data_IF_433521352492
#
_entry.id   IF_433521352492
#
_cell.length_a   1.000
_cell.length_b   1.000
_cell.length_c   1.000
_cell.angle_alpha   90.00
_cell.angle_beta   90.00
_cell.angle_gamma   90.00
#
_symmetry.space_group_name_H-M   'P 1'
#
loop_
_entity.id
_entity.type
_entity.pdbx_description
1 polymer ?
#
# COMPACT_ATOMS: atom_id res chain seq x y z
N UNK A 1 -19.52 2.47 -10.31
CA UNK A 1 -20.07 2.15 -9.11
C UNK A 1 -20.74 2.36 -8.24
N UNK A 2 -22.45 2.22 -7.85
CA UNK A 2 -22.80 2.93 -6.96
C UNK A 2 -22.77 2.91 -5.42
N UNK A 3 -22.13 3.39 -4.83
CA UNK A 3 -22.12 3.69 -3.61
C UNK A 3 -23.46 3.62 -2.81
N UNK A 4 -24.03 2.14 -2.45
CA UNK A 4 -24.76 2.05 -1.46
C UNK A 4 -25.15 2.47 -0.47
N UNK A 5 -24.24 3.05 0.63
CA UNK A 5 -24.13 3.39 1.82
C UNK A 5 -23.17 4.99 1.82
N UNK A 6 -23.25 5.79 2.37
CA UNK A 6 -22.60 6.94 2.82
C UNK A 6 -22.29 7.11 3.97
N UNK A 7 -21.07 6.79 4.83
CA UNK A 7 -20.56 6.96 5.79
C UNK A 7 -19.93 7.88 6.18
N UNK A 8 -19.42 8.68 5.25
CA UNK A 8 -18.78 9.91 5.72
C UNK A 8 -18.71 11.02 4.48
N UNK A 9 -18.85 12.24 4.63
CA UNK A 9 -19.09 13.24 3.40
C UNK A 9 -17.79 14.13 3.45
N UNK A 10 -17.14 14.33 4.67
CA UNK A 10 -15.75 15.46 5.02
C UNK A 10 -16.85 16.75 4.62
N UNK A 11 -17.74 16.81 5.31
CA UNK A 11 -18.11 18.65 5.13
C UNK A 11 -17.47 19.35 5.42
N UNK A 12 -16.62 19.59 6.29
CA UNK A 12 -15.32 20.53 6.72
C UNK A 12 -14.35 20.67 5.59
N UNK A 13 -14.22 19.73 4.63
CA UNK A 13 -12.62 19.71 4.13
C UNK A 13 -13.52 20.96 2.61
N UNK A 14 -12.20 21.34 2.69
CA UNK A 14 -11.65 22.07 1.24
C UNK A 14 -12.01 21.90 0.27
N UNK A 15 -13.59 21.07 -0.66
CA UNK A 15 -13.40 20.15 -1.48
C UNK A 15 -13.15 20.72 -2.79
N UNK A 16 -12.86 19.89 -3.93
CA UNK A 16 -11.92 20.43 -4.84
C UNK A 16 -13.37 20.68 -5.39
N UNK A 17 -13.60 21.94 -6.60
CA UNK A 17 -14.75 21.73 -7.50
C UNK A 17 -14.58 21.43 -8.52
N UNK A 18 -15.08 19.92 -8.75
CA UNK A 18 -15.18 19.82 -10.61
C UNK A 18 -15.76 20.43 -11.65
N UNK A 19 -15.04 20.37 -12.84
CA UNK A 19 -15.72 21.21 -13.67
C UNK A 19 -14.86 20.55 -15.37
N UNK A 20 -15.70 20.24 -16.14
CA UNK A 20 -15.39 19.79 -17.57
C UNK A 20 -14.41 20.69 -18.18
N UNK A 21 -14.46 21.90 -17.80
CA UNK A 21 -13.32 22.90 -18.26
C UNK A 21 -11.79 22.01 -17.72
N UNK A 22 -11.69 21.23 -16.64
CA UNK A 22 -10.35 20.87 -16.08
C UNK A 22 -9.81 19.69 -17.28
N UNK A 23 -9.02 19.49 -17.96
CA UNK A 23 -8.54 18.01 -18.76
C UNK A 23 -7.92 17.41 -17.77
N UNK A 24 -7.27 17.58 -17.11
CA UNK A 24 -6.84 16.40 -15.65
C UNK A 24 -7.88 15.79 -14.68
N UNK A 25 -8.86 15.16 -14.93
CA UNK A 25 -9.82 14.28 -14.43
C UNK A 25 -10.90 15.11 -13.96
N UNK A 26 -11.32 16.44 -14.59
CA UNK A 26 -12.46 17.34 -13.97
C UNK A 26 -11.76 17.99 -12.65
N UNK A 27 -10.21 18.45 -12.66
CA UNK A 27 -9.75 18.85 -11.57
C UNK A 27 -9.64 17.71 -10.62
N UNK A 28 -9.70 16.70 -10.79
CA UNK A 28 -9.38 15.69 -9.53
C UNK A 28 -8.33 15.23 -9.35
N UNK A 29 -7.28 15.23 -10.22
CA UNK A 29 -5.95 14.77 -10.58
C UNK A 29 -4.76 16.08 -11.43
N UNK A 30 -3.35 15.67 -10.98
CA UNK A 30 -2.43 16.61 -11.42
C UNK A 30 -2.16 16.25 -12.66
N UNK A 31 -1.15 16.68 -13.08
CA UNK A 31 -0.55 16.72 -14.91
C UNK A 31 0.00 15.36 -14.78
N UNK A 32 0.47 14.97 -13.34
CA UNK A 32 1.28 13.33 -13.54
C UNK A 32 -0.29 12.41 -13.43
N UNK A 33 -1.06 12.82 -13.17
CA UNK A 33 -2.30 11.82 -12.81
C UNK A 33 -2.35 11.23 -11.34
N UNK A 34 -1.79 11.73 -10.71
CA UNK A 34 -1.66 11.76 -8.74
C UNK A 34 -3.07 12.23 -8.70
N UNK A 35 -3.88 11.47 -7.79
CA UNK A 35 -5.34 11.93 -7.20
C UNK A 35 -4.83 13.31 -6.42
N UNK A 36 -5.56 14.60 -6.63
CA UNK A 36 -5.55 15.76 -5.82
C UNK A 36 -5.89 15.53 -4.31
N UNK A 37 -5.17 15.58 -2.96
CA UNK A 37 -5.89 14.79 -2.10
C UNK A 37 -5.91 16.28 -1.19
N UNK A 38 -7.17 15.74 -0.32
CA UNK A 38 -7.93 17.05 0.25
C UNK A 38 -7.79 16.62 1.72
N UNK A 39 -7.29 17.21 3.23
CA UNK A 39 -7.33 16.45 4.32
C UNK A 39 -8.99 16.90 4.49
N UNK A 40 -9.31 15.73 5.23
CA UNK A 40 -10.59 15.71 6.20
C UNK A 40 -11.50 15.20 4.78
N UNK A 41 -11.73 15.17 3.77
CA UNK A 41 -12.43 14.69 2.65
C UNK A 41 -12.51 13.58 2.35
N UNK A 42 -13.70 13.07 1.96
CA UNK A 42 -14.15 11.58 1.83
C UNK A 42 -12.83 11.07 0.63
N UNK A 43 -12.70 9.85 0.51
CA UNK A 43 -12.61 8.74 -0.17
C UNK A 43 -13.76 7.72 -0.69
N UNK A 44 -14.44 7.56 -1.53
CA UNK A 44 -15.43 6.72 -1.59
C UNK A 44 -17.05 6.94 -0.54
N UNK A 45 -17.30 8.16 -0.27
CA UNK A 45 -17.72 8.21 0.91
C UNK A 45 -17.66 7.48 2.55
N UNK A 46 -17.00 6.84 2.57
CA UNK A 46 -16.34 6.27 3.42
C UNK A 46 -15.58 6.52 4.67
N UNK A 47 -13.79 6.80 3.71
CA UNK A 47 -12.73 6.84 3.90
C UNK A 47 -11.97 8.57 4.09
N UNK A 48 -12.19 9.41 5.52
CA UNK A 48 -11.54 10.40 6.45
C UNK A 48 -10.20 10.27 5.64
N UNK A 49 -9.85 11.37 4.81
CA UNK A 49 -8.56 11.32 4.68
C UNK A 49 -7.93 11.95 5.99
N UNK A 50 -6.49 11.51 6.67
CA UNK A 50 -6.37 12.27 8.02
C UNK A 50 -4.57 12.54 7.73
N UNK A 51 -3.83 11.80 6.86
CA UNK A 51 -2.50 12.40 6.75
C UNK A 51 -2.12 11.24 5.39
N UNK A 52 -0.84 11.98 4.60
CA UNK A 52 0.14 11.34 3.97
C UNK A 52 0.72 10.39 4.70
N UNK A 53 1.01 9.60 3.67
CA UNK A 53 2.06 8.20 4.11
C UNK A 53 3.20 8.45 3.57
N UNK A 54 3.20 8.58 2.44
CA UNK A 54 4.01 8.55 1.36
C UNK A 54 3.69 8.58 -0.23
N UNK A 55 4.62 9.08 -1.08
CA UNK A 55 4.10 9.07 -2.78
C UNK A 55 5.47 8.47 -3.27
N UNK A 56 5.21 7.75 -3.71
CA UNK A 56 5.64 6.79 -4.88
C UNK A 56 5.46 6.60 -6.20
N UNK A 57 5.77 5.54 -6.88
CA UNK A 57 5.98 6.06 -8.56
C UNK A 57 4.88 5.42 -9.31
N UNK A 58 4.12 4.32 -8.26
CA UNK A 58 2.52 3.61 -8.32
C UNK A 58 1.61 5.19 -8.29
N UNK A 59 1.82 5.61 -7.05
CA UNK A 59 0.81 6.58 -6.64
C UNK A 59 1.07 6.69 -5.49
N UNK A 60 0.13 7.02 -4.34
CA UNK A 60 0.25 7.76 -2.99
C UNK A 60 -0.29 6.92 -2.38
N UNK A 61 0.29 6.86 -0.97
CA UNK A 61 -0.56 6.59 0.58
C UNK A 61 -1.01 7.03 1.57
N UNK A 62 -2.02 7.43 1.64
CA UNK A 62 -2.62 8.00 3.12
C UNK A 62 -2.84 6.93 4.14
N UNK A 63 -2.81 7.65 5.29
CA UNK A 63 -3.20 7.54 6.96
C UNK A 63 -5.13 7.69 6.00
N UNK A 64 -5.93 6.80 6.63
CA UNK A 64 -7.23 7.25 6.57
C UNK A 64 -8.09 6.72 7.78
N UNK A 65 -9.29 7.36 7.77
CA UNK A 65 -10.22 6.61 8.73
C UNK A 65 -11.45 6.05 8.29
N UNK A 66 -11.47 4.48 8.50
CA UNK A 66 -12.96 3.75 8.15
C UNK A 66 -13.82 4.07 8.71
N UNK A 67 -14.65 4.94 8.32
CA UNK A 67 -16.38 4.79 8.89
C UNK A 67 -17.53 3.67 9.01
N UNK A 68 -16.74 3.25 8.27
CA UNK A 68 -17.45 1.58 8.11
C UNK A 68 -17.08 0.79 9.18
N UNK A 69 -16.18 0.73 9.33
CA UNK A 69 -15.10 -0.25 10.22
C UNK A 69 -15.04 0.57 11.85
N UNK A 70 -14.84 1.81 11.96
CA UNK A 70 -14.37 2.45 13.38
C UNK A 70 -12.77 2.06 13.55
N UNK A 71 -11.79 1.84 12.18
CA UNK A 71 -10.82 1.66 12.54
C UNK A 71 -9.91 2.23 11.49
N UNK A 72 -8.61 2.65 11.60
CA UNK A 72 -7.68 3.32 10.90
C UNK A 72 -7.19 2.81 10.02
N UNK A 73 -7.05 2.72 9.03
CA UNK A 73 -6.31 2.24 7.15
C UNK A 73 -5.23 3.15 6.44
N UNK A 74 -4.42 2.29 5.94
CA UNK A 74 -3.51 3.16 5.13
C UNK A 74 -4.45 2.44 3.44
N UNK A 75 -4.19 3.71 2.74
CA UNK A 75 -5.39 3.46 1.79
C UNK A 75 -3.88 4.02 0.66
N UNK A 76 -3.82 3.15 -0.36
CA UNK A 76 -3.20 3.72 -1.68
C UNK A 76 -3.75 3.83 -2.44
N UNK A 77 -3.92 5.00 -3.06
CA UNK A 77 -4.52 5.86 -4.46
C UNK A 77 -3.14 4.86 -5.66
N UNK A 78 -3.63 4.55 -6.39
CA UNK A 78 -3.13 4.15 -7.93
C UNK A 78 -3.59 5.43 -9.03
N UNK A 79 -2.09 5.69 -9.26
CA UNK A 79 -1.94 7.23 -10.34
C UNK A 79 -2.96 6.65 -11.41
N UNK A 80 -3.97 7.72 -12.19
CA UNK A 80 -4.50 7.17 -12.99
C UNK A 80 -4.10 7.64 -14.77
N UNK A 81 -3.41 6.26 -14.75
CA UNK A 81 -2.65 5.97 -16.15
C UNK A 81 -2.74 4.75 -16.15
N UNK A 82 -2.97 4.38 -18.20
CA UNK A 82 -3.12 2.85 -18.17
C UNK A 82 -2.15 1.45 -17.63
N UNK A 83 -1.03 2.07 -17.98
CA UNK A 83 -0.10 1.07 -17.52
C UNK A 83 -0.11 0.58 -15.95
N UNK A 84 -0.38 1.87 -14.86
CA UNK A 84 -0.73 1.35 -13.64
C UNK A 84 -1.85 1.11 -13.04
N UNK A 85 -2.97 1.08 -14.05
CA UNK A 85 -4.39 0.12 -13.79
C UNK A 85 -4.16 -1.39 -13.66
N UNK A 86 -3.31 -1.29 -15.15
CA UNK A 86 -3.51 -2.80 -15.54
C UNK A 86 -2.34 -3.73 -14.09
N UNK A 87 -1.23 -2.55 -13.70
CA UNK A 87 -0.24 -3.58 -12.83
C UNK A 87 -0.76 -3.59 -11.53
N UNK A 88 -1.77 -2.89 -11.10
CA UNK A 88 -2.61 -2.38 -9.81
C UNK A 88 -3.60 -3.55 -9.96
N UNK A 89 -4.17 -4.03 -10.89
CA UNK A 89 -4.78 -5.27 -11.25
C UNK A 89 -4.35 -6.69 -10.63
N UNK A 90 -2.94 -6.65 -11.47
CA UNK A 90 -2.10 -7.73 -10.87
C UNK A 90 -2.22 -7.64 -8.90
N UNK A 91 -1.75 -6.53 -8.52
CA UNK A 91 -1.48 -6.54 -7.70
C UNK A 91 -2.96 -6.88 -6.22
N UNK A 92 -4.13 -6.32 -6.90
CA UNK A 92 -5.07 -6.90 -5.99
C UNK A 92 -5.36 -8.34 -5.97
N UNK A 93 -4.89 -9.06 -7.20
CA UNK A 93 -5.27 -10.47 -7.85
C UNK A 93 -3.91 -11.00 -6.31
N UNK A 94 -2.65 -10.73 -6.60
CA UNK A 94 -1.94 -11.00 -5.41
C UNK A 94 -2.43 -11.00 -4.14
N UNK A 95 -2.77 -10.06 -3.57
CA UNK A 95 -3.35 -9.51 -2.07
C UNK A 95 -4.07 -10.13 -2.12
N UNK A 96 -5.68 -10.54 -2.87
CA UNK A 96 -6.43 -11.72 -2.66
C UNK A 96 -6.32 -13.00 -2.13
N UNK A 97 -5.12 -13.41 -3.29
CA UNK A 97 -4.40 -14.66 -2.94
C UNK A 97 -3.70 -14.89 -1.48
N UNK A 98 -2.76 -14.15 -1.11
CA UNK A 98 -2.57 -14.09 -0.26
C UNK A 98 -3.45 -13.97 1.02
N UNK A 99 -4.21 -12.99 1.23
CA UNK A 99 -5.12 -12.80 2.01
C UNK A 99 -5.87 -14.21 2.19
N UNK A 100 -6.34 -14.61 1.19
CA UNK A 100 -7.32 -15.87 1.29
C UNK A 100 -6.68 -17.38 1.80
N UNK A 101 -4.98 -17.33 1.60
CA UNK A 101 -4.74 -18.33 2.18
C UNK A 101 -3.99 -18.83 3.70
N UNK A 102 -3.95 -17.48 4.33
CA UNK A 102 -3.18 -16.83 5.48
C UNK A 102 -4.75 -16.06 6.26
N UNK A 103 -5.46 -17.03 6.68
CA UNK A 103 -7.28 -16.52 7.45
C UNK A 103 -6.10 -16.36 8.86
N UNK A 104 -5.22 -16.71 9.81
CA UNK A 104 -4.91 -16.75 10.82
C UNK A 104 -3.45 -15.40 10.51
N UNK A 105 -3.23 -15.15 9.82
CA UNK A 105 -2.16 -13.57 9.58
C UNK A 105 -0.73 -13.94 10.12
N UNK A 106 -0.48 -14.89 10.08
CA UNK A 106 0.66 -15.56 10.47
C UNK A 106 2.03 -15.43 9.36
N UNK A 107 1.83 -15.37 8.33
CA UNK A 107 2.33 -15.13 6.82
C UNK A 107 3.79 -14.01 7.05
N UNK A 108 3.59 -13.16 7.95
CA UNK A 108 4.15 -11.54 8.13
C UNK A 108 4.10 -11.16 6.89
N UNK A 109 2.98 -11.07 5.57
CA UNK A 109 2.72 -9.61 5.15
C UNK A 109 1.27 -8.95 4.94
N UNK A 110 1.15 -8.00 4.90
CA UNK A 110 0.16 -7.11 4.85
C UNK A 110 -1.06 -7.33 4.36
N UNK A 111 -2.62 -7.56 5.11
CA UNK A 111 -3.51 -7.63 4.81
C UNK A 111 -4.20 -6.72 4.03
N UNK A 112 -4.80 -7.13 3.12
CA UNK A 112 -5.71 -6.21 2.31
C UNK A 112 -7.34 -6.24 3.20
N UNK A 113 -7.64 -5.01 3.15
CA UNK A 113 -8.85 -4.58 3.88
C UNK A 113 -9.85 -4.94 2.94
N UNK A 114 -9.98 -4.07 2.01
CA UNK A 114 -11.00 -3.94 0.47
C UNK A 114 -9.90 -3.42 -0.25
N UNK A 115 -10.71 -3.02 -1.79
CA UNK A 115 -10.27 -2.13 -2.80
C UNK A 115 -11.44 -1.47 -3.25
N UNK A 116 -11.53 -0.20 -3.91
CA UNK A 116 -12.70 0.62 -4.73
C UNK A 116 -12.19 0.86 -5.55
N UNK A 117 -12.95 1.29 -6.55
CA UNK A 117 -13.04 2.52 -7.30
C UNK A 117 -13.67 3.83 -7.78
N UNK A 118 -12.61 4.77 -6.94
CA UNK A 118 -12.92 6.50 -6.72
C UNK A 118 -12.72 7.34 -7.76
N UNK A 119 -13.26 8.08 -8.51
CA UNK A 119 -12.57 8.85 -9.65
C UNK A 119 -12.00 8.82 -10.50
N UNK A 120 -12.06 7.81 -10.76
CA UNK A 120 -11.16 7.13 -11.87
C UNK A 120 -9.85 5.75 -11.65
N UNK A 121 -9.46 6.35 -10.24
CA UNK A 121 -8.42 5.89 -9.49
C UNK A 121 -8.93 4.41 -8.66
N UNK A 122 -7.97 3.56 -8.59
CA UNK A 122 -8.00 2.62 -7.91
C UNK A 122 -7.46 2.56 -6.44
N UNK A 123 -8.12 2.43 -5.64
CA UNK A 123 -8.07 2.93 -4.09
C UNK A 123 -7.78 1.41 -3.87
N UNK A 124 -6.45 0.82 -2.72
CA UNK A 124 -6.63 -0.07 -2.22
C UNK A 124 -6.67 0.06 -0.79
N UNK A 125 -7.25 -0.43 0.20
CA UNK A 125 -6.92 0.04 1.60
C UNK A 125 -6.59 -1.72 2.30
N UNK A 126 -5.78 -1.27 3.65
CA UNK A 126 -4.73 -2.35 4.07
C UNK A 126 -4.83 -1.96 5.56
N UNK A 127 -4.52 -2.61 6.66
CA UNK A 127 -3.98 -2.33 8.04
C UNK A 127 -3.27 -1.25 8.19
N UNK A 128 -3.28 -0.65 8.58
CA UNK A 128 -2.17 0.50 9.47
C UNK A 128 -1.16 -0.23 9.72
N UNK A 129 -0.16 0.11 9.35
CA UNK A 129 1.32 -0.51 9.99
C UNK A 129 2.09 1.00 10.34
N UNK A 130 3.58 0.71 11.79
CA UNK A 130 4.25 1.68 11.61
C UNK A 130 5.07 2.14 10.44
N UNK A 131 6.52 1.89 11.08
CA UNK A 131 7.09 2.66 10.37
C UNK A 131 7.99 1.90 9.33
N UNK A 132 8.65 1.77 8.57
CA UNK A 132 9.34 0.51 8.02
C UNK A 132 10.81 0.72 8.45
N UNK A 133 11.25 -0.50 8.15
CA UNK A 133 12.93 -0.75 8.60
C UNK A 133 14.30 0.34 8.16
N UNK A 134 13.93 0.94 7.40
CA UNK A 134 14.88 1.60 6.69
C UNK A 134 14.82 3.47 8.36
N UNK A 135 13.66 3.64 7.86
CA UNK A 135 13.16 4.59 9.28
C UNK A 135 13.89 4.21 10.37
N UNK A 136 13.34 2.82 10.97
CA UNK A 136 13.81 2.67 12.11
C UNK A 136 15.22 2.83 12.45
N UNK A 137 16.29 2.03 11.04
CA UNK A 137 17.50 2.22 11.40
C UNK A 137 17.92 3.79 11.30
N UNK A 138 17.17 4.35 10.55
CA UNK A 138 17.91 5.77 10.62
C UNK A 138 17.34 6.57 11.70
N UNK A 139 16.48 6.19 12.43
CA UNK A 139 15.98 6.69 13.70
C UNK A 139 17.08 6.58 15.08
N UNK A 140 17.72 5.43 14.90
CA UNK A 140 18.97 4.95 15.49
C UNK A 140 20.27 5.36 14.84
N UNK A 141 19.70 6.57 14.39
CA UNK A 141 21.53 7.06 13.63
C UNK A 141 22.53 6.40 12.79
N UNK A 142 21.51 4.97 12.24
CA UNK A 142 22.66 4.32 11.60
C UNK A 142 23.59 3.04 12.71
N UNK A 143 23.38 3.50 13.74
CA UNK A 143 24.20 2.55 14.77
C UNK A 143 24.43 1.49 14.39
N UNK A 144 23.24 0.66 14.04
CA UNK A 144 22.61 -1.02 13.98
C UNK A 144 21.94 -1.40 15.17
N UNK A 145 21.40 -2.24 14.85
CA UNK A 145 20.74 -2.97 16.31
C UNK A 145 21.04 -4.41 16.78
N UNK A 146 21.18 -4.94 18.05
CA UNK A 146 21.04 -6.06 18.69
C UNK A 146 20.89 -7.29 17.47
N UNK A 147 21.86 -8.23 17.43
CA UNK A 147 22.08 -9.94 16.89
C UNK A 147 20.21 -10.27 17.15
N UNK A 148 20.03 -10.43 18.26
CA UNK A 148 18.76 -10.83 18.54
C UNK A 148 17.77 -10.09 18.22
N UNK A 149 17.22 -8.98 17.80
CA UNK A 149 16.71 -8.21 17.21
C UNK A 149 16.94 -8.04 15.20
N UNK A 150 17.93 -8.85 14.93
CA UNK A 150 18.08 -8.56 13.76
C UNK A 150 17.75 -10.07 12.90
N UNK A 151 18.13 -11.18 13.99
CA UNK A 151 17.67 -12.42 14.06
C UNK A 151 15.91 -12.69 14.22
N UNK A 152 15.24 -11.91 14.79
CA UNK A 152 13.78 -11.89 15.15
C UNK A 152 13.27 -11.69 13.62
N UNK A 153 13.92 -10.42 12.95
CA UNK A 153 13.29 -10.03 11.57
C UNK A 153 13.84 -10.80 10.51
N UNK A 154 14.53 -11.35 10.33
CA UNK A 154 15.25 -12.71 9.34
C UNK A 154 14.35 -13.42 9.40
N UNK A 155 13.66 -14.16 10.64
CA UNK A 155 13.36 -15.26 11.00
C UNK A 155 11.59 -14.75 10.32
N UNK A 156 10.89 -13.41 10.98
CA UNK A 156 9.86 -13.34 10.17
C UNK A 156 10.16 -13.04 8.42
N UNK A 157 11.18 -12.20 7.81
CA UNK A 157 10.75 -12.17 6.13
C UNK A 157 11.59 -13.61 5.80
N UNK A 158 12.09 -14.28 6.02
CA UNK A 158 12.04 -15.90 5.87
C UNK A 158 11.02 -16.20 5.51
N UNK A 159 9.64 -16.30 6.63
CA UNK A 159 8.85 -16.57 7.00
C UNK A 159 7.77 -16.31 5.80
N UNK A 160 7.75 -14.81 5.31
CA UNK A 160 6.89 -14.31 4.39
C UNK A 160 7.55 -14.93 3.14
N UNK A 161 8.60 -14.99 2.73
CA UNK A 161 9.30 -15.26 1.53
C UNK A 161 8.48 -16.70 1.26
N UNK A 162 9.02 -17.65 1.97
CA UNK A 162 8.88 -18.60 2.17
C UNK A 162 7.19 -19.10 2.10
N UNK A 163 6.38 -18.57 2.79
CA UNK A 163 4.83 -18.04 1.72
C UNK A 163 4.88 -18.10 0.57
N UNK A 164 5.02 -16.96 -0.01
CA UNK A 164 4.91 -16.11 -1.10
C UNK A 164 5.66 -17.39 -2.11
N UNK A 165 6.70 -17.91 -1.91
CA UNK A 165 7.45 -19.48 -2.87
C UNK A 165 6.30 -20.09 -2.59
N UNK A 166 5.63 -20.63 -1.77
CA UNK A 166 4.30 -21.60 -1.93
C UNK A 166 3.27 -21.28 -2.97
N UNK A 167 2.70 -19.94 -2.84
CA UNK A 167 1.81 -19.82 -3.41
C UNK A 167 2.48 -19.27 -5.21
N UNK A 168 3.81 -19.26 -5.53
CA UNK A 168 4.45 -19.12 -6.66
C UNK A 168 4.91 -17.69 -6.83
N UNK A 169 4.44 -16.85 -5.76
CA UNK A 169 4.55 -15.33 -5.96
C UNK A 169 5.87 -14.63 -5.70
N UNK A 170 6.30 -13.68 -6.67
CA UNK A 170 7.44 -12.96 -6.69
C UNK A 170 7.53 -11.78 -6.22
N UNK A 171 8.30 -11.26 -5.27
CA UNK A 171 7.84 -9.61 -5.06
C UNK A 171 8.61 -8.73 -5.87
N UNK A 172 9.51 -8.91 -6.31
CA UNK A 172 10.32 -8.17 -7.46
C UNK A 172 10.46 -6.76 -6.52
N UNK A 173 10.45 -6.79 -5.48
CA UNK A 173 11.35 -5.52 -4.93
C UNK A 173 11.23 -5.16 -3.21
N UNK A 174 12.01 -6.72 -2.61
CA UNK A 174 12.04 -6.31 -1.29
C UNK A 174 13.24 -5.85 -1.04
N UNK A 175 12.62 -4.47 0.41
CA UNK A 175 14.01 -4.01 0.62
C UNK A 175 13.46 -3.09 1.82
N UNK A 176 14.15 -2.79 2.74
CA UNK A 176 13.94 -2.44 4.35
C UNK A 176 12.33 -1.35 4.11
N UNK A 177 12.53 -0.90 3.47
CA UNK A 177 11.66 0.82 2.67
C UNK A 177 10.26 -0.21 2.54
N UNK A 178 10.07 -1.45 1.96
CA UNK A 178 8.60 -2.64 2.34
C UNK A 178 8.93 -3.42 3.02
N UNK A 179 9.49 -3.13 4.29
CA UNK A 179 8.93 -4.06 5.59
C UNK A 179 8.86 -2.89 6.66
N UNK A 180 7.37 -2.91 7.11
CA UNK A 180 7.04 -2.57 8.49
C UNK A 180 6.96 -3.05 9.84
N UNK A 181 7.13 -2.36 10.82
CA UNK A 181 6.97 -3.07 12.27
C UNK A 181 5.51 -2.95 12.30
N UNK A 182 4.68 -3.48 12.89
CA UNK A 182 3.06 -3.74 13.14
C UNK A 182 2.96 -2.86 14.61
N UNK A 183 4.01 -2.39 14.86
CA UNK A 183 3.82 -1.18 15.92
C UNK A 183 5.27 -0.63 16.43
N UNK A 184 5.30 0.46 17.07
CA UNK A 184 6.48 1.33 17.38
C UNK A 184 7.13 0.47 18.15
N UNK A 185 6.78 -0.67 19.06
CA UNK A 185 7.73 -0.83 20.21
C UNK A 185 7.61 -2.56 20.03
N UNK A 186 6.97 -2.93 18.92
CA UNK A 186 7.55 -4.49 19.09
C UNK A 186 8.04 -4.61 17.46
N UNK A 187 8.78 -6.23 17.98
CA UNK A 187 9.69 -6.60 16.65
C UNK A 187 8.75 -7.21 16.07
N UNK A 188 7.30 -7.57 16.19
CA UNK A 188 6.29 -7.36 14.52
C UNK A 188 6.65 -7.29 13.42
N UNK A 189 6.86 -7.76 12.52
CA UNK A 189 7.02 -7.10 10.99
C UNK A 189 6.15 -7.67 10.28
N UNK A 190 5.79 -6.58 9.07
CA UNK A 190 5.13 -7.23 7.58
C UNK A 190 5.73 -6.76 7.08
N UNK A 191 5.85 -7.55 5.50
CA UNK A 191 5.89 -7.60 4.22
C UNK A 191 5.12 -6.40 3.42
N UNK A 192 5.31 -5.19 2.86
CA UNK A 192 4.24 -4.73 2.13
C UNK A 192 4.66 -4.38 0.32
N UNK A 193 3.74 -3.71 -0.06
CA UNK A 193 3.83 -3.02 -1.43
C UNK A 193 3.76 -4.13 -2.37
N UNK A 194 2.94 -5.36 -2.95
CA UNK A 194 3.05 -5.79 -3.83
C UNK A 194 2.70 -5.44 -5.49
N UNK A 195 2.97 -3.77 -5.82
CA UNK A 195 2.74 -3.14 -6.91
C UNK A 195 3.94 -3.55 -7.89
N UNK A 196 4.95 -4.11 -7.84
CA UNK A 196 5.87 -4.69 -8.74
C UNK A 196 6.10 -6.06 -8.68
N UNK A 197 5.08 -7.10 -7.71
CA UNK A 197 5.04 -8.71 -7.78
C UNK A 197 4.14 -8.94 -8.99
N UNK A 198 4.85 -9.67 -9.29
CA UNK A 198 3.96 -11.03 -10.17
C UNK A 198 3.88 -12.36 -9.90
N UNK A 199 3.12 -13.21 -10.65
CA UNK A 199 3.31 -14.64 -10.04
C UNK A 199 4.34 -15.32 -11.27
N UNK A 200 4.99 -16.53 -10.25
CA UNK A 200 5.90 -16.63 -11.39
C UNK A 200 5.98 -17.31 -12.76
N UNK A 201 5.03 -17.87 -12.91
CA UNK A 201 4.40 -18.16 -14.20
C UNK A 201 3.79 -17.11 -15.08
N UNK A 202 3.97 -15.84 -14.75
CA UNK A 202 3.02 -14.32 -15.53
C UNK A 202 3.61 -13.53 -15.61
N UNK A 203 5.42 -13.84 -15.63
CA UNK A 203 6.69 -12.88 -15.52
C UNK A 203 6.81 -12.36 -16.69
N UNK A 204 6.64 -10.57 -16.37
CA UNK A 204 7.01 -9.87 -17.52
C UNK A 204 7.90 -9.11 -17.68
N UNK A 205 8.34 -8.59 -16.52
CA UNK A 205 9.83 -7.87 -16.37
C UNK A 205 11.12 -9.00 -16.31
N UNK A 206 12.40 -8.70 -16.61
CA UNK A 206 13.57 -9.13 -16.54
C UNK A 206 14.53 -8.68 -15.56
N UNK A 207 13.98 -7.05 -15.85
CA UNK A 207 15.08 -6.12 -15.10
C UNK A 207 14.05 -5.31 -14.10
N UNK A 208 14.24 -6.24 -12.54
CA UNK A 208 13.31 -6.25 -11.25
C UNK A 208 14.42 -5.39 -10.19
N UNK A 209 13.49 -5.44 -9.01
CA UNK A 209 14.34 -5.23 -7.91
C UNK A 209 15.02 -3.47 -7.78
N UNK A 210 14.97 -3.23 -6.74
CA UNK A 210 15.81 -1.66 -6.85
C UNK A 210 17.49 -1.61 -6.45
N UNK A 211 17.84 -0.84 -7.18
CA UNK A 211 19.25 -1.25 -7.65
C UNK A 211 20.20 -1.79 -6.46
N UNK A 212 19.99 -1.00 -5.01
CA UNK A 212 21.01 -1.18 -4.08
C UNK A 212 20.48 -2.76 -3.24
N UNK A 213 19.47 -3.31 -3.89
CA UNK A 213 18.95 -4.66 -3.41
C UNK A 213 18.56 -5.63 -4.33
N UNK A 214 19.55 -5.22 -5.78
CA UNK A 214 19.26 -6.39 -6.25
C UNK A 214 20.49 -7.73 -6.24
N UNK A 215 20.20 -9.07 -6.75
CA UNK A 215 21.36 -9.78 -7.00
C UNK A 215 22.57 -9.39 -7.99
N UNK A 216 23.76 -9.78 -8.27
CA UNK A 216 24.69 -9.76 -9.54
C UNK A 216 23.64 -10.50 -10.49
#
# INVERSE_FOLDING_TARGET
>A
MDYTNIYFLGQRAKKIKASPLYKQNYGFDDERGDYNVVMGDHIAYRYEVVKPLGKGSFGQALKCYDHKRGEYVALKIIRNKKRFHHQAAVEVKILQTLKRHDPSDAANVVKLRDYIVFRKHLCITFELLSINLYEFIKNNNFKGVSVGLIRRFAIQILQSLRYMRKLKIIHCDLKPENILLKSPNKSGIKVIDFGSSCFEDERIYTYIQSRFYRAP
#
